data_IF_960459860945
#
_entry.id   IF_960459860945
#
_cell.length_a   1.000
_cell.length_b   1.000
_cell.length_c   1.000
_cell.angle_alpha   90.00
_cell.angle_beta   90.00
_cell.angle_gamma   90.00
#
_symmetry.space_group_name_H-M   'P 1'
#
loop_
_entity.id
_entity.type
_entity.pdbx_description
1 polymer ?
#
# COMPACT_ATOMS: atom_id res chain seq x y z
N UNK A 1 -27.43 -0.72 18.13
CA UNK A 1 -26.39 -0.33 17.65
C UNK A 1 -26.48 -0.61 16.02
N UNK A 2 -26.15 0.37 15.36
CA UNK A 2 -26.42 0.06 13.77
C UNK A 2 -25.91 -0.91 12.98
N UNK A 3 -26.91 -1.76 12.82
CA UNK A 3 -26.49 -2.76 11.46
C UNK A 3 -25.52 -2.68 10.31
N UNK A 4 -24.83 -1.74 10.18
CA UNK A 4 -23.98 -0.97 9.51
C UNK A 4 -22.96 -2.50 8.78
N UNK A 5 -23.43 -2.55 7.82
CA UNK A 5 -22.52 -3.41 6.57
C UNK A 5 -21.30 -2.69 6.20
N UNK A 6 -21.15 -1.37 6.54
CA UNK A 6 -20.23 -0.62 5.69
C UNK A 6 -19.71 0.09 6.44
N UNK A 7 -18.55 0.35 6.49
CA UNK A 7 -17.56 1.03 7.69
C UNK A 7 -16.73 1.90 6.44
N UNK A 8 -17.17 3.32 6.32
CA UNK A 8 -16.49 4.63 5.60
C UNK A 8 -15.56 5.46 6.56
N UNK A 9 -14.61 5.80 5.94
CA UNK A 9 -13.58 6.53 6.50
C UNK A 9 -14.30 7.99 5.65
N UNK A 10 -14.14 9.13 6.17
CA UNK A 10 -14.04 10.41 5.15
C UNK A 10 -12.63 11.33 4.87
N UNK A 11 -12.02 11.61 3.67
CA UNK A 11 -10.77 11.73 3.18
C UNK A 11 -10.33 12.23 3.99
N UNK A 12 -10.23 13.17 4.55
CA UNK A 12 -9.48 13.94 6.58
C UNK A 12 -8.72 12.92 6.99
N UNK A 13 -9.29 11.42 6.99
CA UNK A 13 -8.91 10.36 7.83
C UNK A 13 -8.13 9.14 6.93
N UNK A 14 -7.46 9.65 6.22
CA UNK A 14 -6.69 9.22 5.15
C UNK A 14 -5.48 9.25 5.37
N UNK A 15 -4.50 7.98 5.83
CA UNK A 15 -2.78 8.45 6.28
C UNK A 15 -2.63 9.06 4.90
N UNK A 16 -1.47 9.98 5.74
CA UNK A 16 -0.08 10.74 5.13
C UNK A 16 0.38 10.20 4.69
N UNK A 17 1.12 8.82 4.95
CA UNK A 17 2.27 8.23 5.11
C UNK A 17 2.23 6.79 4.78
N UNK A 18 3.32 6.83 3.51
CA UNK A 18 3.20 4.70 3.61
C UNK A 18 3.83 4.40 4.52
N UNK A 19 3.77 3.25 5.18
CA UNK A 19 4.02 2.45 6.25
C UNK A 19 5.40 1.71 5.53
N UNK A 20 6.64 1.30 6.38
CA UNK A 20 7.80 0.52 5.46
C UNK A 20 7.93 -0.38 6.87
N UNK A 21 7.63 -1.76 6.40
CA UNK A 21 8.23 -2.78 7.38
C UNK A 21 9.43 -3.36 7.67
N UNK A 22 10.17 -2.58 6.72
CA UNK A 22 11.71 -3.02 6.80
C UNK A 22 12.12 -2.31 8.69
N UNK A 23 11.63 -1.56 8.80
CA UNK A 23 11.74 -0.73 9.84
C UNK A 23 11.73 -1.59 11.64
N UNK A 24 10.53 -2.48 11.24
CA UNK A 24 10.01 -3.43 12.34
C UNK A 24 10.48 -4.87 12.21
N UNK A 25 11.05 -5.47 11.02
CA UNK A 25 11.57 -6.90 10.48
C UNK A 25 12.54 -7.59 11.82
N UNK A 26 12.44 -8.48 12.25
CA UNK A 26 13.36 -9.13 13.25
C UNK A 26 14.19 -9.17 13.33
N UNK A 27 14.67 -9.81 11.60
CA UNK A 27 16.05 -9.67 11.00
C UNK A 27 15.59 -8.96 9.41
N UNK A 28 16.98 -8.43 9.32
CA UNK A 28 17.23 -7.09 7.88
C UNK A 28 17.20 -8.18 7.03
N UNK A 29 15.93 -7.48 5.58
CA UNK A 29 16.28 -8.81 4.39
C UNK A 29 17.22 -8.32 3.59
N UNK A 30 17.74 -9.77 3.13
CA UNK A 30 19.05 -9.80 2.58
C UNK A 30 18.80 -8.79 1.24
N UNK A 31 20.15 -7.91 1.08
CA UNK A 31 19.91 -6.83 -0.10
C UNK A 31 19.39 -7.54 -1.54
N UNK A 32 19.16 -6.71 -2.13
CA UNK A 32 18.96 -7.33 -4.01
C UNK A 32 20.44 -7.65 -4.25
N UNK A 33 20.80 -8.65 -5.01
CA UNK A 33 22.37 -8.68 -5.43
C UNK A 33 22.05 -8.21 -7.32
N UNK A 34 23.51 -8.11 -7.95
CA UNK A 34 23.28 -7.41 -9.27
C UNK A 34 23.42 -8.96 -10.02
N UNK A 35 23.41 -9.48 -10.85
CA UNK A 35 22.93 -10.79 -11.51
C UNK A 35 24.42 -10.95 -12.31
N UNK A 36 25.10 -10.13 -12.56
CA UNK A 36 25.91 -10.54 -13.01
C UNK A 36 27.32 -10.68 -12.24
N UNK A 37 27.35 -10.15 -11.04
CA UNK A 37 28.66 -10.20 -10.11
C UNK A 37 28.03 -11.15 -8.81
N UNK A 38 26.72 -11.16 -8.78
CA UNK A 38 25.91 -11.67 -7.61
C UNK A 38 26.66 -11.06 -6.08
N UNK A 39 27.14 -10.05 -6.24
CA UNK A 39 27.40 -9.00 -5.45
C UNK A 39 26.39 -7.87 -4.61
N UNK A 40 25.92 -7.40 -3.58
CA UNK A 40 24.70 -7.03 -3.52
C UNK A 40 25.03 -5.24 -4.22
N UNK A 41 23.98 -5.31 -5.10
CA UNK A 41 23.54 -4.15 -5.97
C UNK A 41 23.57 -3.07 -5.02
N UNK A 42 23.84 -2.10 -5.61
CA UNK A 42 23.82 -0.12 -5.10
C UNK A 42 22.99 0.38 -6.28
N UNK A 43 22.53 1.67 -5.95
CA UNK A 43 21.94 2.80 -6.07
C UNK A 43 22.09 2.80 -7.49
N UNK A 44 23.54 2.67 -8.13
CA UNK A 44 23.33 2.95 -9.16
C UNK A 44 23.23 1.91 -10.32
N UNK A 45 23.33 0.52 -9.66
CA UNK A 45 23.17 -0.42 -10.62
C UNK A 45 21.33 -0.43 -10.88
N UNK A 46 20.37 0.19 -9.85
CA UNK A 46 19.16 0.50 -10.66
C UNK A 46 18.83 1.57 -11.20
N UNK A 47 19.40 2.86 -11.00
CA UNK A 47 19.82 3.69 -11.71
C UNK A 47 18.96 3.50 -13.66
N UNK A 48 18.90 2.74 -14.37
CA UNK A 48 18.73 3.01 -15.57
C UNK A 48 17.92 2.41 -15.23
N UNK A 49 16.94 1.90 -14.77
CA UNK A 49 15.19 0.99 -14.76
C UNK A 49 14.70 1.95 -14.00
N UNK A 50 14.61 2.63 -12.81
CA UNK A 50 13.83 3.41 -11.80
C UNK A 50 14.54 4.45 -11.89
N UNK A 51 13.46 5.50 -11.69
CA UNK A 51 13.49 7.06 -11.14
C UNK A 51 14.03 7.09 -9.62
N UNK A 52 15.29 7.88 -9.30
CA UNK A 52 15.50 8.13 -8.61
C UNK A 52 15.29 7.99 -7.09
N UNK A 53 13.74 8.87 -6.88
CA UNK A 53 13.22 8.90 -5.85
C UNK A 53 12.71 7.16 -5.71
N UNK A 54 12.03 6.51 -6.38
CA UNK A 54 11.80 5.08 -6.15
C UNK A 54 12.98 4.22 -5.50
N UNK A 55 13.87 4.44 -6.32
CA UNK A 55 15.88 3.62 -5.60
C UNK A 55 15.51 4.17 -3.78
N UNK A 56 15.20 5.56 -3.63
CA UNK A 56 15.79 6.02 -2.51
C UNK A 56 14.69 5.60 -1.76
N UNK A 57 13.38 4.70 -2.04
CA UNK A 57 12.08 4.80 -1.08
C UNK A 57 12.81 3.10 -1.35
N UNK A 58 13.37 2.40 -2.35
CA UNK A 58 13.72 1.01 -2.28
C UNK A 58 14.94 1.09 -0.83
N UNK A 59 15.73 1.67 -0.79
CA UNK A 59 16.84 1.47 -0.05
C UNK A 59 16.87 2.52 1.47
N UNK A 60 15.76 2.90 1.54
CA UNK A 60 15.36 3.55 2.69
C UNK A 60 14.98 2.54 4.20
N UNK A 61 15.57 2.79 5.54
CA UNK A 61 15.36 2.21 6.51
C UNK A 61 14.60 2.90 7.68
N UNK A 62 14.05 4.54 6.68
CA UNK A 62 12.81 4.76 7.21
C UNK A 62 11.27 4.18 7.87
N UNK A 63 11.05 4.27 8.83
CA UNK A 63 9.47 3.34 9.21
C UNK A 63 8.40 4.54 8.55
N UNK A 64 8.71 5.62 8.04
CA UNK A 64 7.56 6.63 7.52
C UNK A 64 7.71 6.84 6.02
N UNK A 65 6.67 7.08 4.93
CA UNK A 65 7.60 7.52 4.11
C UNK A 65 6.27 8.88 3.68
N UNK A 66 6.45 9.88 3.37
CA UNK A 66 5.61 10.88 3.66
C UNK A 66 4.49 10.49 1.88
N UNK A 67 3.09 10.71 2.07
CA UNK A 67 2.78 10.66 0.20
C UNK A 67 2.72 12.21 0.02
N UNK A 68 3.57 12.37 -1.47
CA UNK A 68 3.23 13.35 -1.89
C UNK A 68 1.85 13.93 -2.07
N UNK A 69 1.25 15.66 -1.75
CA UNK A 69 0.61 16.21 -1.56
C UNK A 69 -0.50 15.80 -3.28
N UNK A 70 0.44 16.11 -4.11
CA UNK A 70 -0.19 15.43 -5.37
C UNK A 70 -0.98 14.28 -5.79
N UNK A 71 -0.37 13.24 -5.27
CA UNK A 71 -0.48 11.47 -4.84
C UNK A 71 -1.64 11.16 -4.00
N UNK A 72 -1.83 12.29 -2.95
CA UNK A 72 -3.14 11.73 -2.14
C UNK A 72 -4.07 12.78 -2.68
N UNK A 73 -3.83 13.78 -3.79
CA UNK A 73 -5.23 14.58 -4.36
C UNK A 73 -5.57 13.59 -5.33
N UNK A 74 -4.87 12.90 -6.35
CA UNK A 74 -5.17 11.67 -7.21
C UNK A 74 -5.72 10.50 -5.83
N UNK A 75 -5.32 10.01 -4.85
CA UNK A 75 -5.81 9.50 -3.94
C UNK A 75 -7.37 9.62 -3.78
N UNK A 76 -7.51 10.99 -3.32
CA UNK A 76 -9.19 11.37 -2.99
C UNK A 76 -10.03 10.78 -4.16
N UNK A 77 -9.59 10.46 -5.33
CA UNK A 77 -10.70 10.11 -6.60
C UNK A 77 -11.42 8.73 -6.42
N UNK A 78 -10.11 7.79 -5.74
CA UNK A 78 -11.23 6.77 -5.19
C UNK A 78 -10.99 6.01 -3.93
N UNK A 79 -10.03 6.68 -3.24
CA UNK A 79 -9.55 6.57 -1.69
C UNK A 79 -10.27 7.19 -0.43
N UNK A 80 -10.81 6.82 0.92
CA UNK A 80 -10.64 5.81 0.92
C UNK A 80 -11.43 4.77 0.63
N UNK A 81 -11.14 3.69 0.72
CA UNK A 81 -11.87 2.32 0.19
C UNK A 81 -12.90 1.88 1.22
N UNK A 82 -13.94 1.44 0.60
CA UNK A 82 -14.99 1.15 1.78
C UNK A 82 -14.37 -0.27 3.00
N UNK A 83 -14.82 -0.56 4.36
CA UNK A 83 -14.30 -1.49 4.29
C UNK A 83 -15.63 -2.15 4.73
N UNK A 84 -16.40 -3.77 4.73
CA UNK A 84 -17.09 -4.53 4.81
C UNK A 84 -17.24 -5.25 5.73
N UNK A 85 -18.13 -5.85 6.78
CA UNK A 85 -18.60 -6.88 7.58
C UNK A 85 -19.75 -7.62 6.62
N UNK A 86 -19.40 -8.89 5.79
CA UNK A 86 -19.43 -9.90 5.35
C UNK A 86 -20.67 -10.81 6.36
N UNK A 87 -21.41 -10.38 6.76
CA UNK A 87 -22.44 -10.76 7.34
C UNK A 87 -23.38 -12.09 7.26
N UNK A 88 -24.00 -11.78 5.73
CA UNK A 88 -24.50 -13.19 5.44
C UNK A 88 -23.47 -14.49 5.18
N UNK A 89 -22.11 -14.32 4.64
CA UNK A 89 -20.99 -15.30 4.78
C UNK A 89 -20.82 -15.60 6.09
N UNK A 90 -21.03 -14.49 7.33
CA UNK A 90 -20.86 -15.20 8.73
C UNK A 90 -22.08 -16.09 9.15
N UNK A 91 -23.16 -15.92 8.58
CA UNK A 91 -24.30 -17.01 8.77
C UNK A 91 -23.88 -17.62 8.05
N UNK A 92 -23.79 -18.13 6.57
CA UNK A 92 -24.44 -19.05 5.99
C UNK A 92 -22.69 -20.40 6.38
N UNK A 93 -21.83 -19.42 6.89
CA UNK A 93 -20.37 -20.49 7.68
C UNK A 93 -20.72 -21.12 8.90
N UNK A 94 -22.05 -20.21 9.83
CA UNK A 94 -22.47 -20.86 10.97
C UNK A 94 -21.19 -20.33 12.04
N UNK A 95 -19.93 -19.13 12.09
CA UNK A 95 -19.20 -19.00 12.41
C UNK A 95 -19.52 -17.76 13.16
N UNK A 96 -18.64 -17.97 14.59
CA UNK A 96 -18.72 -17.02 15.90
C UNK A 96 -17.71 -15.85 15.32
N UNK A 97 -16.99 -16.08 14.35
CA UNK A 97 -15.90 -15.17 13.82
C UNK A 97 -16.56 -13.69 13.19
N UNK A 98 -15.76 -12.37 13.20
CA UNK A 98 -16.51 -11.49 12.60
C UNK A 98 -15.21 -11.26 10.98
N UNK A 99 -16.10 -11.38 10.12
CA UNK A 99 -15.25 -11.57 8.47
C UNK A 99 -15.47 -9.81 7.92
N UNK A 100 -14.28 -9.20 7.76
CA UNK A 100 -14.14 -7.98 7.06
C UNK A 100 -13.22 -8.50 6.07
N UNK A 101 -13.67 -7.50 4.79
CA UNK A 101 -12.74 -7.39 3.60
C UNK A 101 -12.97 -6.01 3.13
N UNK A 102 -11.97 -5.45 3.19
CA UNK A 102 -11.12 -4.32 2.52
C UNK A 102 -11.61 -4.53 1.04
N UNK A 103 -12.35 -3.42 0.18
CA UNK A 103 -12.87 -3.54 -0.63
C UNK A 103 -11.60 -2.46 -1.89
N UNK A 104 -10.83 -2.92 -2.27
CA UNK A 104 -9.93 -2.19 -3.14
C UNK A 104 -10.56 -2.49 -4.75
N UNK A 105 -11.72 -2.65 -5.01
CA UNK A 105 -12.85 -2.99 -6.20
C UNK A 105 -13.36 -1.69 -6.59
N UNK A 106 -13.28 -0.19 -5.67
CA UNK A 106 -13.95 0.92 -6.03
C UNK A 106 -12.23 1.52 -7.11
N UNK A 107 -11.43 1.45 -7.30
CA UNK A 107 -10.79 2.30 -8.17
C UNK A 107 -11.08 2.41 -9.76
N UNK A 108 -10.74 3.05 -10.75
CA UNK A 108 -11.36 3.14 -11.86
C UNK A 108 -10.45 1.63 -12.31
N UNK A 109 -9.54 1.20 -12.20
CA UNK A 109 -8.78 -0.19 -12.61
C UNK A 109 -9.70 -1.33 -11.83
N UNK A 110 -10.26 -0.97 -11.26
CA UNK A 110 -11.04 -2.00 -10.26
C UNK A 110 -10.14 -3.20 -9.80
N UNK A 111 -8.97 -2.49 -9.08
CA UNK A 111 -7.97 -3.40 -8.38
C UNK A 111 -7.25 -2.43 -7.26
N UNK A 112 -6.26 -2.41 -6.28
CA UNK A 112 -5.47 -1.87 -5.32
C UNK A 112 -3.95 -1.70 -6.36
N UNK A 113 -3.96 -2.03 -7.62
CA UNK A 113 -2.64 -1.18 -8.68
C UNK A 113 -2.84 0.38 -8.70
N UNK A 114 -3.40 0.38 -8.92
CA UNK A 114 -3.09 2.35 -8.92
C UNK A 114 -2.76 3.10 -7.70
N UNK A 115 -2.67 2.24 -6.59
CA UNK A 115 -1.84 2.19 -5.33
C UNK A 115 -0.29 2.41 -5.35
N UNK A 116 0.09 2.09 -6.03
CA UNK A 116 1.54 1.87 -6.62
C UNK A 116 1.64 2.46 -7.22
N UNK A 117 0.98 2.43 -9.11
CA UNK A 117 1.32 2.78 -10.12
C UNK A 117 0.96 4.46 -10.47
N UNK A 118 0.16 4.92 -9.37
CA UNK A 118 0.10 6.63 -9.25
C UNK A 118 1.52 7.19 -8.95
N UNK A 119 1.79 6.73 -8.08
CA UNK A 119 2.79 7.61 -6.78
C UNK A 119 4.44 6.70 -7.52
N UNK A 120 4.48 5.99 -8.68
CA UNK A 120 5.70 5.77 -9.72
C UNK A 120 5.45 6.76 -10.58
N UNK A 121 4.19 6.85 -11.04
CA UNK A 121 3.95 7.83 -12.76
C UNK A 121 4.49 9.46 -12.08
N UNK A 122 4.35 9.52 -10.60
CA UNK A 122 4.48 11.10 -10.19
C UNK A 122 5.97 11.15 -9.73
N UNK A 123 6.44 10.32 -9.48
CA UNK A 123 8.19 10.48 -9.94
C UNK A 123 8.96 10.60 -11.00
#
# INVERSE_FOLDING_TARGET
MSDQNKILLEEREMPTQWYNILADLPVPMPPPLHPGTHEPATAEDFGPLFPMALIEQEMTGDRYVDIPGEVLDVYKLWRPTPLFRARRLERQLDTPAKIFYKYEGVSPAGSHKPNTAVPQAYY
#
